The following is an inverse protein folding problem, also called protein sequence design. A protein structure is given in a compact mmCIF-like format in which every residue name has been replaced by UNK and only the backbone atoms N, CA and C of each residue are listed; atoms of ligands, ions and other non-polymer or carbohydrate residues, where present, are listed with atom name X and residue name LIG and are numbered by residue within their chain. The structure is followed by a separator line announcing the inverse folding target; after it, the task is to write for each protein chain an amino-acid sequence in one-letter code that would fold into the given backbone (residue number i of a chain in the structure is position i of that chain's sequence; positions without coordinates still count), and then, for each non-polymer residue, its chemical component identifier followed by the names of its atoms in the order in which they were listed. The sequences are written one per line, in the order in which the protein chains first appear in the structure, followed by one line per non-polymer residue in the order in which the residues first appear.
data_IF_187446340989
#
_entry.id   IF_187446340989
#
_cell.length_a   1.000
_cell.length_b   1.000
_cell.length_c   1.000
_cell.angle_alpha   90.00
_cell.angle_beta   90.00
_cell.angle_gamma   90.00
#
_symmetry.space_group_name_H-M   'P 1'
#
loop_
_entity.id
_entity.type
_entity.pdbx_description
1 polymer ?
#
# COMPACT_ATOMS: atom_id res chain seq x y z
N UNK A 1 8.76 -31.25 -11.37
CA UNK A 1 8.02 -30.76 -10.00
C UNK A 1 7.15 -29.68 -10.57
N UNK A 2 6.21 -29.19 -9.88
CA UNK A 2 5.56 -28.50 -10.40
C UNK A 2 4.90 -27.58 -9.13
N UNK A 3 5.96 -26.10 -9.91
CA UNK A 3 5.39 -25.21 -8.52
C UNK A 3 4.55 -24.59 -8.63
N UNK A 4 4.07 -25.01 -7.53
CA UNK A 4 2.31 -24.52 -7.01
C UNK A 4 1.99 -22.52 -7.31
N UNK A 5 1.35 -22.62 -8.25
CA UNK A 5 0.78 -21.23 -8.94
C UNK A 5 0.58 -20.35 -7.40
N UNK A 6 0.08 -20.47 -6.36
CA UNK A 6 -0.17 -19.47 -4.85
C UNK A 6 1.35 -19.06 -4.84
N UNK A 7 2.67 -19.91 -4.65
CA UNK A 7 3.88 -19.62 -4.66
C UNK A 7 4.44 -18.41 -5.55
N UNK A 8 4.09 -18.53 -6.91
CA UNK A 8 4.36 -17.78 -8.13
C UNK A 8 3.72 -16.34 -8.07
N UNK A 9 2.19 -16.41 -7.68
CA UNK A 9 1.59 -15.58 -7.41
C UNK A 9 2.30 -14.26 -5.91
N UNK A 10 2.29 -14.96 -4.78
CA UNK A 10 3.20 -14.09 -3.98
C UNK A 10 4.40 -13.43 -4.26
N UNK A 11 4.95 -14.50 -4.95
CA UNK A 11 6.19 -13.64 -5.41
C UNK A 11 6.26 -12.44 -6.66
N UNK A 12 5.30 -12.52 -7.56
CA UNK A 12 4.98 -11.20 -8.44
C UNK A 12 4.00 -10.63 -7.47
N UNK A 13 3.01 -10.67 -7.03
CA UNK A 13 2.74 -9.74 -5.11
C UNK A 13 3.49 -8.85 -5.05
N UNK A 14 4.89 -9.48 -4.67
CA UNK A 14 5.54 -8.65 -3.72
C UNK A 14 6.78 -8.05 -4.73
N UNK A 15 7.28 -8.55 -5.73
CA UNK A 15 7.50 -7.76 -7.10
C UNK A 15 6.58 -6.14 -7.42
N UNK A 16 5.71 -6.39 -7.16
CA UNK A 16 4.87 -5.15 -7.52
C UNK A 16 5.00 -4.50 -6.61
N UNK A 17 4.23 -5.36 -5.35
CA UNK A 17 4.66 -3.65 -3.85
C UNK A 17 6.38 -3.07 -3.88
N UNK A 18 7.53 -4.34 -3.90
CA UNK A 18 8.40 -3.37 -4.20
C UNK A 18 8.44 -2.02 -4.91
N UNK A 19 8.15 -2.70 -6.42
CA UNK A 19 8.54 -1.63 -7.46
C UNK A 19 7.33 -0.28 -6.89
N UNK A 20 6.06 -0.55 -6.63
CA UNK A 20 5.69 0.59 -6.58
C UNK A 20 6.34 1.32 -5.06
N UNK A 21 6.40 0.50 -3.82
CA UNK A 21 7.59 1.15 -3.48
C UNK A 21 8.92 2.10 -4.05
N UNK A 22 9.90 1.53 -4.62
CA UNK A 22 11.15 2.84 -4.99
C UNK A 22 10.61 3.21 -5.73
N UNK A 23 9.11 3.57 -6.65
CA UNK A 23 8.42 5.09 -7.35
C UNK A 23 8.48 5.29 -5.99
N UNK A 24 7.83 5.77 -5.21
CA UNK A 24 7.45 6.29 -3.98
C UNK A 24 8.50 6.67 -3.48
N UNK A 25 10.01 6.31 -3.78
CA UNK A 25 10.91 6.83 -2.76
C UNK A 25 11.53 7.74 -4.00
N UNK A 26 11.47 7.02 -5.54
CA UNK A 26 12.10 7.87 -6.12
C UNK A 26 11.10 9.40 -6.15
N UNK A 27 9.76 9.55 -5.63
CA UNK A 27 9.19 10.42 -6.27
C UNK A 27 8.93 11.46 -4.61
N UNK A 28 9.72 11.12 -3.77
CA UNK A 28 10.43 11.61 -2.62
C UNK A 28 9.33 11.92 -1.46
N UNK A 29 8.93 10.36 -1.56
CA UNK A 29 8.00 9.64 -0.32
C UNK A 29 8.92 9.47 0.91
N UNK A 30 8.93 9.74 2.07
CA UNK A 30 9.27 8.91 2.96
C UNK A 30 8.68 7.80 3.31
N UNK A 31 9.31 6.71 4.00
CA UNK A 31 8.41 5.65 4.73
C UNK A 31 8.24 6.00 6.33
N UNK A 32 6.99 5.92 6.13
CA UNK A 32 6.43 6.41 8.04
C UNK A 32 6.85 5.06 8.55
N UNK A 33 6.93 4.68 9.63
CA UNK A 33 7.19 3.63 10.76
C UNK A 33 5.90 4.02 11.74
N UNK A 34 5.50 4.91 11.86
CA UNK A 34 4.35 4.80 12.93
C UNK A 34 3.25 5.35 11.96
N UNK A 35 2.57 3.99 11.67
CA UNK A 35 1.49 4.05 11.00
C UNK A 35 0.61 5.17 11.35
N UNK A 36 0.33 4.69 12.64
CA UNK A 36 -0.98 6.00 12.85
C UNK A 36 -0.62 7.70 12.97
N UNK A 37 0.43 8.02 12.56
CA UNK A 37 0.57 9.43 12.14
C UNK A 37 0.21 9.51 10.68
N UNK A 38 0.18 8.70 9.78
CA UNK A 38 -0.54 8.68 8.68
C UNK A 38 -1.88 8.46 8.56
N UNK A 39 -2.40 7.79 9.96
CA UNK A 39 -4.11 7.93 9.77
C UNK A 39 -4.56 9.20 10.44
N UNK A 40 -3.93 10.45 10.83
CA UNK A 40 -3.68 11.71 11.11
C UNK A 40 -2.93 12.43 10.37
N UNK A 41 -3.61 12.37 8.99
CA UNK A 41 -2.65 13.55 8.16
C UNK A 41 -2.34 14.92 7.85
N UNK A 42 -3.01 15.59 9.00
CA UNK A 42 -2.63 16.59 9.89
C UNK A 42 -1.74 17.10 11.17
N UNK A 43 -0.88 15.70 11.20
CA UNK A 43 0.54 15.20 11.63
C UNK A 43 1.89 15.37 10.97
N UNK A 44 1.33 15.47 9.74
CA UNK A 44 2.27 15.29 8.68
C UNK A 44 2.54 16.34 7.76
N UNK A 45 4.32 16.78 7.69
CA UNK A 45 4.31 17.90 7.19
C UNK A 45 5.63 17.98 5.72
N UNK A 46 5.44 16.42 5.56
CA UNK A 46 6.08 15.65 4.44
C UNK A 46 5.82 14.58 4.15
N UNK A 47 5.58 14.61 2.26
CA UNK A 47 5.32 13.46 1.55
C UNK A 47 5.59 12.28 2.30
N UNK A 48 4.39 11.37 2.65
CA UNK A 48 4.86 10.00 3.35
C UNK A 48 4.32 8.51 3.31
N UNK A 49 4.23 7.73 3.13
CA UNK A 49 3.74 6.64 3.15
C UNK A 49 4.15 5.46 4.16
N UNK A 50 3.01 4.47 4.21
CA UNK A 50 3.24 2.69 4.76
C UNK A 50 2.59 1.81 4.38
N UNK A 51 2.89 1.01 5.10
CA UNK A 51 2.47 -0.44 3.89
C UNK A 51 2.11 -1.15 5.11
N UNK A 52 0.85 -1.94 4.51
CA UNK A 52 0.09 -2.72 5.38
C UNK A 52 -0.42 -2.12 6.61
N UNK A 53 -1.43 -0.97 6.46
CA UNK A 53 -1.87 -0.18 6.84
C UNK A 53 -3.31 -0.79 7.47
N UNK A 54 -3.72 -0.79 8.90
CA UNK A 54 -5.40 -0.83 9.23
C UNK A 54 -5.75 0.04 8.92
N UNK A 55 -6.48 0.24 7.82
CA UNK A 55 -7.47 2.05 7.81
C UNK A 55 -9.32 1.80 8.56
N UNK A 56 -9.46 0.29 8.84
CA UNK A 56 -10.97 0.51 9.44
C UNK A 56 -11.42 -1.15 9.91
N UNK A 57 -12.67 -1.35 9.90
CA UNK A 57 -12.54 -2.46 10.07
C UNK A 57 -13.88 -2.90 9.01
N UNK A 58 -13.64 -3.98 8.22
CA UNK A 58 -15.10 -4.67 7.25
C UNK A 58 -16.54 -4.91 8.14
N UNK A 59 -17.43 -4.62 7.12
CA UNK A 59 -18.66 -5.25 7.56
C UNK A 59 -18.56 -6.73 8.39
N UNK A 60 -17.98 -7.86 8.17
CA UNK A 60 -17.50 -8.73 9.21
C UNK A 60 -16.78 -8.88 10.11
N UNK A 61 -16.63 -7.24 10.78
CA UNK A 61 -15.77 -6.77 11.75
C UNK A 61 -14.67 -6.87 11.88
N UNK A 62 -13.42 -7.35 10.56
CA UNK A 62 -12.08 -7.83 10.71
C UNK A 62 -11.66 -6.61 10.21
N UNK A 63 -9.75 -6.87 10.67
CA UNK A 63 -9.42 -5.47 10.18
C UNK A 63 -9.70 -5.58 8.80
N UNK A 64 -9.53 -4.05 8.23
CA UNK A 64 -9.57 -3.41 7.02
C UNK A 64 -8.15 -3.12 6.79
N UNK A 65 -7.20 -3.43 6.12
CA UNK A 65 -5.99 -3.20 5.72
C UNK A 65 -5.85 -2.82 4.20
N UNK A 66 -5.13 -1.67 4.05
CA UNK A 66 -4.71 -1.78 2.68
C UNK A 66 -3.09 -1.85 2.43
N UNK A 67 -2.70 -2.08 1.69
CA UNK A 67 -0.60 -2.27 0.90
C UNK A 67 -0.21 -1.38 1.62
N UNK A 68 -0.99 -0.18 0.72
CA UNK A 68 -0.17 1.44 1.15
C UNK A 68 -1.00 2.68 1.53
N UNK A 69 -0.81 3.20 2.43
CA UNK A 69 -1.35 4.33 2.84
C UNK A 69 -0.35 5.50 2.19
N UNK A 70 -0.66 6.36 1.87
CA UNK A 70 0.11 7.56 0.95
C UNK A 70 -0.50 9.01 1.97
N UNK A 71 0.08 9.60 2.47
CA UNK A 71 0.02 11.05 2.72
C UNK A 71 0.93 11.97 1.84
N UNK A 72 0.17 13.38 1.54
CA UNK A 72 0.56 14.62 1.53
C UNK A 72 0.04 15.85 1.54
N UNK A 73 0.84 16.88 2.22
CA UNK A 73 0.57 17.87 3.14
C UNK A 73 -0.64 18.60 1.70
N UNK A 74 0.05 19.08 0.94
CA UNK A 74 -1.04 20.15 -0.35
C UNK A 74 -2.23 19.00 -1.45
N UNK A 75 -1.29 17.47 -1.28
CA UNK A 75 -2.49 17.18 -2.34
C UNK A 75 -3.15 16.18 -2.19
N UNK A 76 -3.07 15.23 -0.95
CA UNK A 76 -3.91 14.51 -0.69
C UNK A 76 -3.85 14.26 0.80
N UNK A 77 -4.33 15.78 1.47
CA UNK A 77 -4.10 15.71 2.72
C UNK A 77 -5.42 14.53 3.47
N UNK A 78 -6.24 14.07 2.68
CA UNK A 78 -7.26 13.13 3.66
C UNK A 78 -6.27 11.55 3.27
N UNK A 79 -5.54 11.45 2.66
CA UNK A 79 -4.71 10.71 2.46
C UNK A 79 -4.89 9.91 1.12
N UNK A 80 -4.21 9.10 0.72
CA UNK A 80 -4.40 8.09 -0.72
C UNK A 80 -4.19 6.51 -0.46
N UNK A 81 -5.29 5.26 -0.53
CA UNK A 81 -4.84 4.65 -0.72
C UNK A 81 -4.36 3.87 -1.99
N UNK A 82 -3.76 3.38 -1.96
CA UNK A 82 -3.57 1.78 -3.65
C UNK A 82 -3.50 1.12 -2.73
N UNK A 83 -4.07 -0.07 -3.16
CA UNK A 83 -4.12 -1.92 -3.41
C UNK A 83 -3.67 -2.12 -4.76
N UNK A 84 -2.73 -3.03 -4.51
CA UNK A 84 -1.51 -3.78 -5.38
C UNK A 84 -2.29 -4.97 -6.12
N UNK A 85 -2.65 -5.43 -7.20
CA UNK A 85 -3.24 -6.70 -8.05
C UNK A 85 -2.38 -6.37 -8.97
N UNK A 86 -1.22 -7.87 -8.71
CA UNK A 86 -0.35 -8.57 -10.23
C UNK A 86 -1.38 -9.84 -11.10
N UNK A 87 -1.87 -8.92 -12.25
CA UNK A 87 -2.54 -9.91 -13.49
C UNK A 87 -1.42 -10.30 -14.05
N UNK A 88 -1.26 -11.28 -14.91
CA UNK A 88 -0.36 -12.22 -15.75
C UNK A 88 -1.02 -12.19 -16.84
N UNK A 89 -2.61 -12.15 -17.36
CA UNK A 89 -3.88 -12.44 -18.30
C UNK A 89 -4.63 -11.23 -18.05
N UNK A 90 -5.03 -10.40 -19.01
CA UNK A 90 -5.87 -9.63 -19.53
C UNK A 90 -6.67 -10.05 -19.28
N UNK A 91 -8.23 -10.11 -17.93
CA UNK A 91 -9.31 -10.34 -17.40
C UNK A 91 -9.77 -9.12 -16.15
N UNK A 92 -10.54 -9.18 -15.88
CA UNK A 92 -11.38 -9.05 -14.44
C UNK A 92 -10.98 -9.50 -13.40
N UNK A 93 -10.16 -8.64 -12.73
CA UNK A 93 -10.12 -9.03 -10.77
C UNK A 93 -11.18 -9.06 -10.50
#
# INVERSE_FOLDING_TARGET
MAQTQGRQANLTGNRLERFIENILLDCGFQKVKDKKRLLRSQDIDEAGYARQVKIGTTIYGTPLKCDFLLVHPEKWSEGLVIEAKWQQVGGTV
#
